data_IF_925132890379
#
_entry.id   IF_925132890379
#
_cell.length_a   1.000
_cell.length_b   1.000
_cell.length_c   1.000
_cell.angle_alpha   90.00
_cell.angle_beta   90.00
_cell.angle_gamma   90.00
#
_symmetry.space_group_name_H-M   'P 1'
#
loop_
_entity.id
_entity.type
_entity.pdbx_description
1 polymer ?
#
# COMPACT_ATOMS: atom_id res chain seq x y z
N UNK A 1 3.87 -2.92 16.74
CA UNK A 1 2.58 -4.69 16.18
C UNK A 1 1.60 -4.43 15.60
N UNK A 2 1.49 -4.48 14.15
CA UNK A 2 0.51 -4.72 13.54
C UNK A 2 0.85 -5.68 12.65
N UNK A 3 0.24 -7.09 12.43
CA UNK A 3 0.36 -8.08 11.61
C UNK A 3 -0.71 -7.68 10.68
N UNK A 4 -0.59 -8.18 9.31
CA UNK A 4 -1.89 -7.79 8.48
C UNK A 4 -2.92 -8.99 8.86
N UNK A 5 -3.83 -9.39 8.52
CA UNK A 5 -4.74 -10.06 9.04
C UNK A 5 -4.22 -11.63 7.57
N UNK A 6 -4.70 -12.93 7.72
CA UNK A 6 -4.02 -13.82 6.92
C UNK A 6 -6.10 -13.64 5.69
N UNK A 7 -5.54 -13.32 4.58
CA UNK A 7 -6.65 -13.48 3.56
C UNK A 7 -5.75 -14.20 2.67
N UNK A 8 -5.95 -15.30 2.40
CA UNK A 8 -6.22 -16.50 1.03
C UNK A 8 -4.48 -15.89 -0.07
N UNK A 9 -3.11 -15.80 0.69
CA UNK A 9 -2.67 -16.00 -0.19
C UNK A 9 -2.31 -17.25 -1.11
N UNK A 10 -2.41 -17.60 -2.46
CA UNK A 10 -1.26 -18.25 -3.38
C UNK A 10 -0.16 -18.17 -2.68
N UNK A 11 0.40 -19.22 -2.15
CA UNK A 11 2.00 -19.18 -1.43
C UNK A 11 3.11 -18.76 -2.66
N UNK A 12 3.33 -17.49 -2.99
CA UNK A 12 3.45 -16.59 -3.55
C UNK A 12 5.58 -16.84 -2.53
N UNK A 13 5.94 -17.93 -3.56
CA UNK A 13 7.54 -18.33 -2.64
C UNK A 13 8.40 -17.27 -2.71
N UNK A 14 8.40 -16.15 -1.87
CA UNK A 14 8.73 -15.15 -1.10
C UNK A 14 9.89 -15.75 -0.45
N UNK A 15 10.82 -15.27 -0.52
CA UNK A 15 11.82 -14.86 0.82
C UNK A 15 11.56 -14.34 1.57
N UNK A 16 11.09 -13.29 1.94
CA UNK A 16 10.47 -12.03 2.54
C UNK A 16 8.92 -11.96 2.36
N UNK A 17 7.94 -12.97 3.11
CA UNK A 17 6.75 -12.82 2.72
C UNK A 17 6.37 -10.88 3.45
N UNK A 18 7.06 -10.55 4.51
CA UNK A 18 6.40 -9.08 4.92
C UNK A 18 6.65 -7.65 3.71
N UNK A 19 7.24 -8.33 2.31
CA UNK A 19 7.35 -7.31 1.16
C UNK A 19 6.09 -7.50 0.45
N UNK A 20 5.06 -8.94 0.71
CA UNK A 20 4.16 -8.62 0.09
C UNK A 20 3.15 -7.71 0.52
N UNK A 21 1.97 -6.62 0.30
CA UNK A 21 1.51 -5.29 0.82
C UNK A 21 0.05 -5.75 -0.21
N UNK A 22 -0.67 -5.86 0.63
CA UNK A 22 -2.34 -5.65 0.35
C UNK A 22 -2.49 -3.67 0.92
N UNK A 23 -1.81 -2.78 0.97
CA UNK A 23 -1.72 -1.38 1.83
C UNK A 23 -1.01 -0.40 0.75
N UNK A 24 -1.47 0.66 1.05
CA UNK A 24 -0.94 2.17 0.22
C UNK A 24 -0.18 2.61 1.72
N UNK A 25 1.25 3.27 1.32
CA UNK A 25 1.90 3.98 1.97
C UNK A 25 1.47 5.36 2.18
N UNK A 26 1.01 5.96 3.09
CA UNK A 26 1.01 7.65 3.62
C UNK A 26 1.30 7.44 4.78
N UNK A 27 2.10 8.97 4.61
CA UNK A 27 2.63 9.71 5.66
C UNK A 27 3.36 8.48 6.92
N UNK A 28 4.26 7.72 6.53
CA UNK A 28 4.93 7.19 7.39
C UNK A 28 4.10 5.47 8.09
N UNK A 29 2.82 5.79 7.23
CA UNK A 29 1.61 4.32 7.45
C UNK A 29 1.33 3.40 6.38
N UNK A 30 1.37 2.73 6.84
CA UNK A 30 0.27 1.48 5.67
C UNK A 30 -1.60 1.61 5.89
N UNK A 31 -1.82 2.16 5.19
CA UNK A 31 -3.56 2.67 5.28
C UNK A 31 -3.78 1.94 4.35
N UNK A 32 -5.17 1.42 4.64
CA UNK A 32 -6.24 0.77 3.74
C UNK A 32 -7.25 2.17 3.14
N UNK A 33 -8.19 1.68 1.86
CA UNK A 33 -8.70 2.97 1.62
C UNK A 33 -10.44 3.00 2.95
N UNK A 34 -10.59 4.48 2.80
CA UNK A 34 -11.57 4.71 4.02
C UNK A 34 -12.93 4.47 3.50
N UNK A 35 -13.09 4.07 1.98
CA UNK A 35 -14.38 3.52 1.52
C UNK A 35 -14.57 1.64 2.24
N UNK A 36 -13.20 1.09 1.88
CA UNK A 36 -12.53 0.07 2.30
C UNK A 36 -13.21 -0.92 1.13
N UNK A 37 -12.99 0.21 -0.20
CA UNK A 37 -13.18 -0.70 -1.46
C UNK A 37 -11.44 -1.00 -1.75
N UNK A 38 -11.51 -2.15 -2.55
CA UNK A 38 -9.77 -2.72 -2.62
C UNK A 38 -10.59 -3.24 -4.80
N UNK A 39 -8.94 -3.22 -5.23
CA UNK A 39 -9.28 -4.29 -6.43
C UNK A 39 -8.19 -5.07 -6.45
N UNK A 40 -8.60 -6.11 -7.11
CA UNK A 40 -7.75 -7.17 -7.17
C UNK A 40 -6.71 -7.26 -8.56
N UNK A 41 -5.83 -7.50 -8.03
CA UNK A 41 -4.50 -7.78 -8.89
C UNK A 41 -4.42 -8.96 -9.55
N UNK A 42 -4.57 -9.35 -10.87
CA UNK A 42 -4.53 -10.72 -11.65
C UNK A 42 -3.37 -10.89 -12.25
N UNK A 43 -2.76 -12.15 -12.11
CA UNK A 43 -1.72 -12.71 -12.69
C UNK A 43 -2.26 -12.83 -14.24
N UNK A 44 -2.00 -12.13 -15.06
CA UNK A 44 -2.27 -12.11 -16.53
C UNK A 44 -2.04 -13.30 -17.70
N UNK A 45 -0.83 -14.33 -16.98
CA UNK A 45 -0.31 -15.71 -17.23
C UNK A 45 -1.57 -16.65 -16.99
N UNK A 46 -1.75 -16.78 -16.35
CA UNK A 46 -3.05 -17.92 -15.45
C UNK A 46 -4.28 -17.08 -14.87
N UNK A 47 -4.41 -15.91 -15.52
CA UNK A 47 -5.93 -15.64 -14.64
C UNK A 47 -6.57 -15.64 -12.97
N UNK A 48 -5.02 -16.18 -12.47
CA UNK A 48 -5.52 -16.13 -10.66
C UNK A 48 -5.57 -14.60 -9.96
N UNK A 49 -5.91 -14.23 -8.93
CA UNK A 49 -5.64 -13.64 -8.23
C UNK A 49 -3.89 -13.45 -7.36
N UNK A 50 -3.89 -12.58 -7.31
CA UNK A 50 -2.54 -12.34 -6.83
C UNK A 50 -2.50 -11.89 -5.11
N UNK A 51 -3.72 -11.04 -5.16
CA UNK A 51 -3.75 -9.99 -3.71
C UNK A 51 -5.03 -9.41 -4.26
N UNK A 52 -4.86 -8.21 -3.65
CA UNK A 52 -5.79 -6.90 -3.78
C UNK A 52 -5.06 -6.00 -2.99
N UNK A 53 -5.39 -4.46 -3.51
CA UNK A 53 -4.78 -3.26 -3.42
C UNK A 53 -6.05 -2.39 -3.27
N UNK A 54 -5.86 -1.39 -2.07
CA UNK A 54 -6.73 -0.51 -1.98
C UNK A 54 -7.16 0.17 -2.70
N UNK A 55 -8.67 0.53 -3.19
CA UNK A 55 -9.33 1.88 -4.07
C UNK A 55 -9.46 3.15 -3.33
N UNK A 56 -7.92 3.83 -3.29
CA UNK A 56 -7.92 4.98 -2.71
C UNK A 56 -8.57 6.24 -3.15
N UNK A 57 -9.58 7.13 -2.78
CA UNK A 57 -10.33 7.85 -3.46
C UNK A 57 -9.49 9.10 -2.54
N UNK A 58 -10.01 10.40 -3.42
CA UNK A 58 -9.80 11.57 -3.66
C UNK A 58 -9.29 12.25 -2.00
N UNK A 59 -10.00 11.79 -1.28
CA UNK A 59 -10.11 12.16 0.59
C UNK A 59 -8.76 11.50 0.94
N UNK A 60 -7.61 10.50 0.54
CA UNK A 60 -7.04 10.00 0.90
C UNK A 60 -5.47 10.70 0.32
N UNK A 61 -6.02 10.76 -1.21
CA UNK A 61 -5.08 11.17 -2.26
C UNK A 61 -4.60 12.91 -1.60
N UNK A 62 -5.54 13.71 -1.22
CA UNK A 62 -5.05 14.89 -0.60
C UNK A 62 -4.68 14.50 0.81
N UNK A 63 -4.59 13.72 1.85
CA UNK A 63 -3.84 13.59 2.83
C UNK A 63 -2.70 13.56 2.34
N UNK A 64 -2.40 12.41 1.13
CA UNK A 64 -1.33 11.99 0.86
C UNK A 64 -0.36 13.19 0.31
N UNK A 65 -1.39 13.87 -0.31
CA UNK A 65 -0.34 15.56 -0.73
C UNK A 65 -0.04 16.44 0.42
N UNK A 66 -0.38 16.36 1.72
CA UNK A 66 -0.72 16.90 2.58
C UNK A 66 0.74 16.60 3.38
N UNK A 67 0.73 15.54 3.42
CA UNK A 67 1.86 14.93 4.51
C UNK A 67 3.17 14.94 3.47
N UNK A 68 3.08 14.53 1.68
CA UNK A 68 4.13 14.86 1.01
C UNK A 68 5.13 16.71 1.33
N UNK A 69 3.88 18.06 1.45
CA UNK A 69 4.27 18.96 1.19
C UNK A 69 4.81 18.96 2.86
N UNK A 70 4.59 18.77 4.00
CA UNK A 70 5.30 18.56 5.57
C UNK A 70 6.46 18.34 5.22
N UNK A 71 6.52 17.24 4.91
CA UNK A 71 7.76 16.00 4.28
C UNK A 71 8.82 17.55 3.79
N UNK A 72 8.54 17.78 2.69
CA UNK A 72 9.58 18.48 2.02
C UNK A 72 10.35 19.24 2.79
N UNK A 73 10.26 20.08 3.17
CA UNK A 73 11.50 21.10 3.78
C UNK A 73 12.67 20.07 4.62
N UNK A 74 12.55 18.95 5.46
CA UNK A 74 13.12 18.39 5.99
C UNK A 74 13.90 17.70 5.01
N UNK A 75 13.46 16.84 4.06
CA UNK A 75 13.73 16.28 3.17
C UNK A 75 15.23 17.01 2.21
N UNK A 76 14.51 18.32 1.58
CA UNK A 76 15.17 18.67 0.74
C UNK A 76 16.32 19.46 1.20
N UNK A 77 16.18 19.87 2.59
CA UNK A 77 17.74 20.49 3.05
C UNK A 77 18.30 18.91 3.68
N UNK A 78 18.24 17.84 3.26
CA UNK A 78 19.82 17.20 3.12
C UNK A 78 20.55 17.35 2.17
N UNK A 79 21.76 17.40 2.63
CA UNK A 79 23.12 17.24 1.77
C UNK A 79 22.91 15.65 0.94
N UNK A 80 23.28 15.64 -0.30
CA UNK A 80 23.66 14.66 -1.16
C UNK A 80 24.77 13.82 -0.76
#
# INVERSE_FOLDING_TARGET
MNAPAQAGLPALPLKDPKLFREQCYIDGQWVSADAKKTLAVINPASGQTLGTVPDLGAAETRRAIAAAERAWPAWRAKTA
#
